data_IF_284722754024
#
_entry.id   IF_284722754024
#
_cell.length_a   1.000
_cell.length_b   1.000
_cell.length_c   1.000
_cell.angle_alpha   90.00
_cell.angle_beta   90.00
_cell.angle_gamma   90.00
#
_symmetry.space_group_name_H-M   'P 1'
#
loop_
_entity.id
_entity.type
_entity.pdbx_description
1 polymer ?
#
# COMPACT_ATOMS: atom_id res chain seq x y z
N UNK A 1 -18.13 -11.83 -17.38
CA UNK A 1 -18.90 -12.10 -16.15
C UNK A 1 -18.37 -10.71 -15.19
N UNK A 2 -19.39 -9.81 -15.04
CA UNK A 2 -18.82 -8.77 -14.18
C UNK A 2 -18.60 -8.92 -12.71
N UNK A 3 -17.57 -8.15 -12.09
CA UNK A 3 -17.27 -8.38 -10.95
C UNK A 3 -18.22 -7.95 -9.98
N UNK A 4 -18.40 -8.11 -9.04
CA UNK A 4 -19.39 -7.38 -7.89
C UNK A 4 -18.64 -5.60 -7.44
N UNK A 5 -17.69 -5.78 -7.26
CA UNK A 5 -17.10 -4.74 -6.73
C UNK A 5 -16.69 -3.78 -7.53
N UNK A 6 -16.74 -2.38 -7.36
CA UNK A 6 -15.85 -1.41 -8.02
C UNK A 6 -14.87 -0.84 -6.94
N UNK A 7 -13.23 -0.39 -7.66
CA UNK A 7 -12.66 -0.01 -7.37
C UNK A 7 -12.46 1.59 -7.71
N UNK A 8 -12.18 2.51 -6.74
CA UNK A 8 -11.75 3.71 -6.80
C UNK A 8 -11.39 4.23 -5.24
N UNK A 9 -10.84 5.83 -5.47
CA UNK A 9 -10.09 6.42 -4.75
C UNK A 9 -11.26 6.65 -3.67
N UNK A 10 -10.56 6.51 -2.20
CA UNK A 10 -11.32 6.72 -1.16
C UNK A 10 -11.72 8.44 -1.18
N UNK A 11 -13.62 8.42 -0.73
CA UNK A 11 -13.90 9.95 0.05
C UNK A 11 -14.09 10.03 1.08
N UNK A 12 -14.36 11.01 1.88
CA UNK A 12 -14.77 11.26 3.61
C UNK A 12 -15.90 10.53 3.61
N UNK A 13 -16.28 10.22 2.95
CA UNK A 13 -17.65 8.90 3.02
C UNK A 13 -17.11 7.39 3.82
N UNK A 14 -15.68 7.35 3.22
CA UNK A 14 -15.53 5.53 3.11
C UNK A 14 -14.81 5.71 4.39
N UNK A 15 -14.24 6.54 5.39
CA UNK A 15 -13.05 6.79 6.60
C UNK A 15 -13.53 5.68 7.44
N UNK A 16 -14.85 5.67 7.83
CA UNK A 16 -15.67 4.42 8.84
C UNK A 16 -15.58 2.85 8.34
N UNK A 17 -16.12 2.68 6.98
CA UNK A 17 -15.52 1.54 6.13
C UNK A 17 -14.46 1.34 6.26
N UNK A 18 -13.27 2.47 6.01
CA UNK A 18 -11.68 1.89 5.88
C UNK A 18 -11.49 1.37 7.01
N UNK A 19 -12.31 1.78 8.33
CA UNK A 19 -11.65 1.49 9.60
C UNK A 19 -12.00 0.12 9.86
N UNK A 20 -13.50 0.08 9.49
CA UNK A 20 -13.85 -1.46 9.76
C UNK A 20 -13.37 -2.55 8.94
N UNK A 21 -12.98 -2.35 7.59
CA UNK A 21 -12.06 -3.68 6.40
C UNK A 21 -11.24 -4.07 7.38
N UNK A 22 -9.99 -2.92 7.83
CA UNK A 22 -9.20 -3.24 8.28
C UNK A 22 -8.55 -3.68 9.76
N UNK A 23 -9.91 -3.56 10.36
CA UNK A 23 -10.14 -3.94 11.98
C UNK A 23 -10.48 -5.79 11.37
N UNK A 24 -11.39 -5.75 10.34
CA UNK A 24 -11.58 -7.51 10.10
C UNK A 24 -10.67 -8.16 9.30
N UNK A 25 -9.76 -7.18 8.93
CA UNK A 25 -8.77 -8.03 8.03
C UNK A 25 -7.65 -8.46 8.61
N UNK A 26 -7.51 -7.58 10.03
CA UNK A 26 -6.55 -7.96 10.51
C UNK A 26 -6.29 -8.50 12.17
N UNK A 27 -5.39 -9.19 13.27
CA UNK A 27 -5.83 -10.14 14.24
C UNK A 27 -5.89 -8.52 15.58
N UNK A 28 -5.38 -7.55 15.57
CA UNK A 28 -5.34 -6.18 16.67
C UNK A 28 -5.94 -4.98 15.61
N UNK A 29 -6.06 -3.82 16.31
CA UNK A 29 -6.77 -2.95 15.93
C UNK A 29 -5.45 -1.81 15.28
N UNK A 30 -3.72 -2.36 15.41
CA UNK A 30 -2.59 -1.72 15.62
C UNK A 30 -2.80 -0.96 13.43
N UNK A 31 -3.02 -1.38 12.72
CA UNK A 31 -3.08 -1.70 11.23
C UNK A 31 -4.20 -0.46 11.17
N UNK A 32 -5.57 -0.34 11.53
CA UNK A 32 -6.74 0.88 11.36
C UNK A 32 -5.79 1.95 12.33
N UNK A 33 -5.39 1.85 13.51
CA UNK A 33 -4.70 2.69 13.92
C UNK A 33 -3.77 3.63 13.33
N UNK A 34 -2.75 2.44 12.49
CA UNK A 34 -2.28 3.27 11.97
C UNK A 34 -2.23 3.66 10.40
N UNK A 35 -3.23 3.50 9.76
CA UNK A 35 -3.96 4.19 8.92
C UNK A 35 -4.55 5.72 9.41
N UNK A 36 -5.20 5.62 10.14
CA UNK A 36 -5.66 7.15 11.15
C UNK A 36 -4.57 7.87 11.50
N UNK A 37 -3.46 7.47 11.78
CA UNK A 37 -2.29 8.46 12.33
C UNK A 37 -1.59 8.78 11.06
N UNK A 38 -1.40 8.05 9.57
CA UNK A 38 -0.86 8.53 8.50
C UNK A 38 -2.09 9.36 7.97
N UNK A 39 -3.09 9.23 8.49
CA UNK A 39 -4.11 10.47 7.44
C UNK A 39 -4.13 11.49 8.52
N UNK A 40 -3.60 11.68 9.45
CA UNK A 40 -3.89 12.63 10.28
C UNK A 40 -2.22 13.70 9.62
N UNK A 41 -1.51 12.48 9.62
CA UNK A 41 0.07 13.33 9.21
C UNK A 41 0.42 13.83 7.30
N UNK A 42 0.36 15.66 7.64
CA UNK A 42 0.61 15.77 6.68
C UNK A 42 1.69 15.47 5.50
N UNK A 43 2.86 14.82 6.17
CA UNK A 43 3.80 14.93 5.58
C UNK A 43 4.24 13.10 5.07
N UNK A 44 2.73 12.71 5.25
CA UNK A 44 2.72 11.07 5.10
C UNK A 44 1.48 10.58 3.86
N UNK A 45 0.10 11.57 4.40
CA UNK A 45 -0.91 11.32 3.56
C UNK A 45 -0.86 11.91 2.30
N UNK A 46 -1.14 10.99 1.34
CA UNK A 46 -1.11 12.15 0.11
C UNK A 46 -2.03 11.59 -0.88
N UNK A 47 -3.42 12.94 -1.08
CA UNK A 47 -4.77 12.46 -1.46
C UNK A 47 -4.28 12.14 -3.06
N UNK A 48 -5.49 10.96 -3.18
CA UNK A 48 -5.74 10.63 -4.17
C UNK A 48 -4.81 9.00 -4.42
N UNK A 49 -3.97 8.40 -3.19
CA UNK A 49 -3.38 7.17 -3.05
C UNK A 49 -3.99 6.84 -2.04
N UNK A 50 -5.25 6.86 -1.91
CA UNK A 50 -6.11 5.69 -0.84
C UNK A 50 -7.02 5.18 -1.76
N UNK A 51 -7.12 3.88 -1.94
CA UNK A 51 -7.98 3.45 -2.70
C UNK A 51 -9.02 2.36 -2.21
N UNK A 52 -10.41 2.14 -2.10
CA UNK A 52 -11.16 0.97 -1.74
C UNK A 52 -11.90 0.42 -2.88
N UNK A 53 -12.04 -1.14 -2.52
CA UNK A 53 -13.08 -1.71 -3.17
C UNK A 53 -14.56 -1.55 -2.74
N UNK A 54 -15.61 -1.13 -2.84
CA UNK A 54 -16.69 -1.57 -2.73
C UNK A 54 -17.79 -2.43 -3.61
N UNK A 55 -18.85 -3.00 -2.81
CA UNK A 55 -19.86 -3.95 -3.16
C UNK A 55 -21.09 -3.34 -2.13
N UNK A 56 -22.35 -2.51 -3.21
CA UNK A 56 -23.22 -2.12 -2.64
C UNK A 56 -23.47 -1.20 -1.70
N UNK A 57 -22.27 -0.31 -1.84
CA UNK A 57 -21.75 1.03 -0.98
C UNK A 57 -21.02 0.34 0.06
N UNK A 58 -20.77 -0.70 0.44
CA UNK A 58 -19.89 -1.46 1.78
C UNK A 58 -18.17 -1.46 1.05
N UNK A 59 -17.57 -0.90 1.87
CA UNK A 59 -16.20 -0.96 1.48
C UNK A 59 -15.92 -2.53 1.68
N UNK A 60 -15.22 -3.22 1.26
CA UNK A 60 -14.79 -4.45 1.16
C UNK A 60 -13.27 -5.24 0.81
N UNK A 61 -12.38 -3.98 0.52
CA UNK A 61 -11.32 -3.81 0.15
C UNK A 61 -10.55 -2.36 0.48
N UNK A 62 -9.18 -2.30 0.95
CA UNK A 62 -8.38 -1.11 0.63
C UNK A 62 -6.81 -1.19 0.91
N UNK A 63 -6.64 -0.44 -0.06
CA UNK A 63 -4.77 -0.19 0.08
C UNK A 63 -4.88 1.26 0.28
N UNK A 64 -3.27 1.19 0.85
CA UNK A 64 -2.95 3.00 1.08
C UNK A 64 -1.27 3.24 0.33
N UNK A 65 -1.04 4.17 -0.14
CA UNK A 65 0.62 4.27 -0.53
C UNK A 65 0.49 5.80 0.37
N UNK A 66 1.54 5.92 1.03
CA UNK A 66 2.10 7.00 1.76
C UNK A 66 3.31 7.56 1.41
N UNK A 67 3.53 8.63 1.91
CA UNK A 67 4.98 9.18 1.89
C UNK A 67 6.10 8.51 2.64
N UNK A 68 7.40 7.64 1.95
CA UNK A 68 8.19 7.49 2.54
C UNK A 68 9.53 8.31 1.69
N UNK A 69 10.38 8.10 2.62
CA UNK A 69 12.05 7.92 1.64
C UNK A 69 13.20 6.91 1.55
N UNK A 70 14.13 6.92 0.73
CA UNK A 70 15.21 6.20 0.96
C UNK A 70 16.28 7.28 0.47
N UNK A 71 17.25 7.50 1.96
CA UNK A 71 18.52 8.11 1.87
C UNK A 71 17.99 9.62 1.25
N UNK A 72 16.50 10.19 2.12
CA UNK A 72 16.08 11.57 1.67
C UNK A 72 15.26 11.65 -0.07
N UNK A 73 15.18 10.30 -0.65
CA UNK A 73 14.48 10.58 -1.98
C UNK A 73 13.16 9.96 -1.83
N UNK A 74 12.28 11.06 -2.16
CA UNK A 74 10.73 10.12 -2.19
C UNK A 74 11.01 9.14 -3.02
N UNK A 75 9.98 7.95 -2.08
CA UNK A 75 9.11 6.89 -2.29
C UNK A 75 8.74 6.96 -2.11
N UNK A 76 7.32 5.44 -2.03
CA UNK A 76 6.06 5.11 -1.89
C UNK A 76 6.24 4.27 -0.54
N UNK A 77 5.43 3.98 0.21
CA UNK A 77 5.30 2.51 0.73
C UNK A 77 3.61 1.76 0.82
N UNK A 78 3.69 0.86 0.24
CA UNK A 78 2.32 0.26 0.26
C UNK A 78 2.00 -0.28 1.69
N UNK A 79 1.56 0.38 2.53
CA UNK A 79 0.64 -0.62 3.52
C UNK A 79 -0.42 0.69 4.59
N UNK A 80 -1.47 0.09 4.69
CA UNK A 80 -1.68 -1.87 5.14
C UNK A 80 -2.46 -1.59 4.02
N UNK A 81 -2.87 -2.76 3.12
CA UNK A 81 -3.60 -3.62 2.15
C UNK A 81 -4.61 -4.28 3.27
N UNK A 82 -6.04 -4.12 3.07
CA UNK A 82 -6.95 -5.09 3.78
C UNK A 82 -8.02 -5.10 2.64
N UNK A 83 -8.60 -6.67 2.92
CA UNK A 83 -9.88 -7.46 2.18
C UNK A 83 -10.77 -7.87 3.46
N UNK A 84 -12.30 -7.60 3.62
CA UNK A 84 -12.51 -8.56 4.31
C UNK A 84 -12.28 -10.13 4.13
N UNK A 85 -13.02 -10.79 5.21
CA UNK A 85 -12.55 -11.92 5.37
C UNK A 85 -13.31 -13.03 3.90
N UNK A 86 -14.48 -13.06 3.92
CA UNK A 86 -15.18 -13.15 3.16
C UNK A 86 -15.46 -13.33 1.53
N UNK A 87 -14.02 -11.70 1.37
CA UNK A 87 -13.52 -11.70 0.10
C UNK A 87 -12.47 -12.22 -0.42
N UNK A 88 -12.10 -12.48 0.70
CA UNK A 88 -10.01 -12.88 0.05
C UNK A 88 -10.32 -14.16 -0.77
N UNK A 89 -9.18 -13.90 -1.19
CA UNK A 89 -8.75 -15.09 -2.56
C UNK A 89 -9.84 -14.96 -3.65
N UNK A 90 -10.44 -13.61 -4.15
CA UNK A 90 -11.99 -13.31 -4.73
C UNK A 90 -11.37 -12.51 -6.03
N UNK A 91 -10.03 -11.54 -5.82
CA UNK A 91 -9.66 -10.80 -6.74
C UNK A 91 -9.66 -9.20 -6.30
N UNK A 92 -10.14 -8.86 -5.07
CA UNK A 92 -10.43 -7.56 -4.66
C UNK A 92 -8.97 -7.36 -4.30
N UNK A 93 -8.00 -7.75 -3.51
CA UNK A 93 -7.06 -6.90 -2.98
C UNK A 93 -6.29 -6.88 -4.56
N UNK A 94 -6.54 -7.41 -5.37
CA UNK A 94 -5.31 -7.40 -6.44
C UNK A 94 -5.75 -6.20 -7.66
N UNK A 95 -7.45 -6.58 -7.46
CA UNK A 95 -7.98 -5.13 -8.04
C UNK A 95 -7.70 -3.81 -7.25
N UNK A 96 -7.72 -3.43 -6.25
CA UNK A 96 -7.49 -2.64 -5.53
C UNK A 96 -6.13 -2.19 -5.54
N UNK A 97 -4.86 -3.10 -5.46
CA UNK A 97 -3.52 -2.70 -5.21
C UNK A 97 -3.25 -2.07 -6.98
N UNK A 98 -3.61 -2.59 -7.48
CA UNK A 98 -3.59 -2.71 -9.46
C UNK A 98 -3.71 -1.14 -9.32
N UNK A 99 -4.92 -1.27 -8.77
CA UNK A 99 -5.81 0.28 -9.46
C UNK A 99 -5.01 1.69 -8.70
N UNK A 100 -4.45 1.43 -7.24
CA UNK A 100 -3.83 1.98 -6.69
C UNK A 100 -2.15 2.27 -6.99
N UNK A 101 -1.49 1.38 -7.66
CA UNK A 101 0.03 1.55 -8.10
C UNK A 101 -0.18 2.44 -9.62
N UNK A 102 -1.40 2.28 -10.47
CA UNK A 102 -1.77 2.98 -11.49
C UNK A 102 -2.09 4.25 -11.52
N UNK A 103 -2.65 4.36 -9.93
CA UNK A 103 -2.65 6.07 -9.68
C UNK A 103 -1.01 6.92 -9.44
N UNK A 104 0.26 6.11 -9.25
CA UNK A 104 1.03 6.16 -8.73
C UNK A 104 1.93 6.84 -9.44
N UNK A 105 1.75 5.32 -10.99
CA UNK A 105 2.52 5.73 -12.25
C UNK A 105 2.10 7.13 -12.70
N UNK A 106 0.70 7.44 -13.21
CA UNK A 106 0.05 8.65 -13.27
C UNK A 106 0.27 9.77 -12.73
N UNK A 107 0.84 9.71 -11.31
CA UNK A 107 1.39 11.37 -10.56
C UNK A 107 3.31 11.35 -10.75
N UNK A 108 3.49 10.25 -11.64
CA UNK A 108 4.82 10.10 -11.80
C UNK A 108 5.89 9.94 -10.59
N UNK A 109 5.59 8.94 -9.87
CA UNK A 109 5.99 8.70 -8.30
C UNK A 109 7.32 7.68 -9.02
N UNK A 110 8.39 7.54 -8.71
CA UNK A 110 9.31 7.09 -8.88
C UNK A 110 9.74 5.60 -8.30
N UNK A 111 9.30 5.41 -7.34
CA UNK A 111 9.60 3.79 -6.78
C UNK A 111 8.44 3.89 -5.80
N UNK A 112 8.23 2.19 -5.43
CA UNK A 112 7.59 1.63 -3.98
C UNK A 112 8.03 0.85 -3.70
N UNK A 113 7.83 0.71 -2.06
CA UNK A 113 8.33 -0.26 -1.15
C UNK A 113 7.24 -0.81 -0.42
N UNK A 114 7.75 -2.26 -0.46
CA UNK A 114 6.87 -3.37 0.19
C UNK A 114 7.09 -4.22 1.51
N UNK A 115 6.43 -4.54 2.65
CA UNK A 115 7.15 -5.66 3.28
C UNK A 115 5.52 -6.19 3.52
N UNK A 116 5.91 -7.49 2.56
CA UNK A 116 5.14 -8.03 2.43
C UNK A 116 5.13 -10.16 2.14
N UNK A 117 4.04 -10.57 1.71
CA UNK A 117 4.28 -11.89 1.07
C UNK A 117 5.31 -12.17 -0.52
N UNK A 118 5.86 -12.78 -0.23
CA UNK A 118 6.66 -12.83 -1.06
C UNK A 118 6.23 -13.57 -2.70
N UNK A 119 5.38 -14.70 -1.98
CA UNK A 119 4.18 -15.28 -3.14
C UNK A 119 3.27 -14.79 -3.43
N UNK A 120 2.74 -13.43 -3.18
CA UNK A 120 1.87 -12.54 -3.43
C UNK A 120 2.17 -11.48 -4.50
N UNK A 121 3.20 -10.49 -3.57
CA UNK A 121 3.42 -9.29 -4.27
C UNK A 121 4.08 -8.98 -5.71
N UNK A 122 5.36 -10.50 -5.97
CA UNK A 122 5.83 -9.83 -7.26
C UNK A 122 4.69 -10.03 -8.52
N UNK A 123 3.53 -10.65 -8.30
CA UNK A 123 2.75 -10.47 -9.58
C UNK A 123 2.68 -8.94 -9.83
N UNK A 124 2.67 -7.60 -9.13
CA UNK A 124 2.41 -6.73 -9.80
C UNK A 124 3.68 -6.03 -10.57
N UNK A 125 4.89 -6.79 -9.86
CA UNK A 125 5.91 -6.11 -10.52
C UNK A 125 7.35 -6.28 -9.48
N UNK A 126 7.48 -6.54 -8.16
CA UNK A 126 7.82 -5.98 -7.00
C UNK A 126 9.10 -7.46 -6.88
N UNK A 127 10.20 -6.93 -6.93
CA UNK A 127 11.32 -8.16 -6.89
C UNK A 127 11.79 -7.24 -5.21
N UNK A 128 12.67 -8.33 -4.68
CA UNK A 128 13.78 -8.26 -3.18
C UNK A 128 14.48 -6.86 -3.71
N UNK A 129 13.96 -6.20 -2.46
CA UNK A 129 14.85 -4.57 -2.29
C UNK A 129 16.10 -4.85 -2.70
N UNK A 130 16.89 -5.92 -2.21
CA UNK A 130 18.45 -5.27 -2.30
C UNK A 130 18.63 -5.29 -3.77
N UNK A 131 17.85 -6.39 -4.70
CA UNK A 131 18.44 -5.70 -6.21
C UNK A 131 18.61 -4.30 -6.78
N UNK A 132 17.66 -3.13 -5.40
CA UNK A 132 18.18 -1.84 -5.80
C UNK A 132 18.74 -1.00 -5.25
N UNK A 133 19.32 -1.71 -4.32
CA UNK A 133 20.78 -1.45 -2.82
C UNK A 133 19.88 -1.04 -1.64
N UNK A 134 18.58 -0.92 -1.62
CA UNK A 134 17.26 -0.55 -0.80
C UNK A 134 17.54 -1.43 0.33
N UNK A 135 17.65 -0.79 1.74
CA UNK A 135 17.36 -1.53 3.21
C UNK A 135 16.33 -0.82 3.59
N UNK A 136 15.90 -1.91 4.49
CA UNK A 136 14.87 -1.39 5.51
C UNK A 136 14.90 -1.06 6.58
N UNK A 137 16.48 -0.85 7.33
CA UNK A 137 17.14 -0.63 8.36
C UNK A 137 16.95 -1.20 9.55
N UNK A 138 16.22 -2.22 9.38
CA UNK A 138 15.74 -3.70 10.62
C UNK A 138 16.06 -4.75 10.03
N UNK A 139 16.15 -5.66 10.79
CA UNK A 139 16.12 -7.23 10.05
C UNK A 139 14.43 -7.39 9.63
N UNK A 140 14.92 -7.64 8.26
CA UNK A 140 13.58 -8.52 7.55
C UNK A 140 13.97 -9.81 6.57
N UNK A 141 13.17 -10.74 6.17
CA UNK A 141 13.90 -11.21 4.89
C UNK A 141 13.94 -10.90 3.64
N UNK A 142 14.78 -11.06 3.30
CA UNK A 142 15.22 -10.39 1.63
C UNK A 142 13.84 -10.84 1.12
N UNK A 143 13.37 -11.95 1.12
CA UNK A 143 12.00 -11.82 0.35
C UNK A 143 10.75 -11.48 0.26
N UNK A 144 11.12 -11.15 1.97
CA UNK A 144 9.61 -10.15 2.37
C UNK A 144 9.72 -8.71 2.05
N UNK A 145 11.12 -8.08 1.89
CA UNK A 145 11.07 -6.90 2.02
C UNK A 145 11.53 -6.44 0.24
N UNK A 146 10.70 -5.87 -0.74
CA UNK A 146 10.79 -5.96 -2.25
C UNK A 146 10.33 -3.91 -2.36
N UNK A 147 10.59 -3.78 -3.44
CA UNK A 147 10.43 -2.78 -4.42
C UNK A 147 10.21 -2.51 -5.99
N UNK A 148 9.73 -1.60 -6.09
CA UNK A 148 9.09 -1.58 -8.20
C UNK A 148 9.58 -0.29 -7.90
N UNK A 149 9.73 0.25 -9.45
CA UNK A 149 9.86 1.56 -10.39
C UNK A 149 8.39 1.23 -9.75
N UNK A 150 7.44 2.85 -10.32
CA UNK A 150 6.27 2.93 -10.27
C UNK A 150 5.95 3.12 -11.63
N UNK A 151 7.16 3.40 -12.13
CA UNK A 151 6.90 3.80 -13.92
C UNK A 151 8.05 2.63 -14.34
N UNK A 152 7.47 1.81 -15.51
CA UNK A 152 8.81 0.82 -16.25
C UNK A 152 10.27 1.64 -16.05
N UNK A 153 11.04 1.27 -16.11
CA UNK A 153 12.51 2.17 -16.52
C UNK A 153 12.94 3.05 -15.31
N UNK A 154 11.88 3.78 -14.90
CA UNK A 154 12.34 4.55 -13.95
C UNK A 154 13.45 3.98 -12.49
N UNK A 155 14.13 4.83 -12.47
CA UNK A 155 15.14 4.65 -11.06
C UNK A 155 14.22 4.45 -9.61
N UNK A 156 14.73 3.64 -9.03
CA UNK A 156 14.42 3.02 -7.62
C UNK A 156 16.22 3.72 -6.97
N UNK A 157 15.79 4.61 -5.89
CA UNK A 157 16.72 5.34 -5.46
C UNK A 157 17.59 3.99 -4.17
N UNK A 158 18.75 4.45 -4.15
CA UNK A 158 19.42 3.22 -3.46
C UNK A 158 19.40 4.07 -1.87
N UNK A 159 19.36 2.97 -0.97
CA UNK A 159 19.56 3.67 0.65
C UNK A 159 18.65 2.98 1.87
N UNK A 160 18.63 3.25 2.97
CA UNK A 160 17.94 3.22 3.53
C UNK A 160 16.25 3.82 3.62
N UNK A 161 15.22 3.13 3.73
CA UNK A 161 13.74 3.72 4.15
C UNK A 161 13.60 3.90 5.38
N UNK A 162 13.34 5.24 5.20
CA UNK A 162 12.97 6.25 6.40
C UNK A 162 10.74 6.43 5.97
N UNK A 163 10.09 5.39 7.00
CA UNK A 163 9.34 5.22 6.93
C UNK A 163 8.60 7.01 7.92
N UNK A 164 7.12 7.01 7.68
CA UNK A 164 6.62 7.93 8.33
C UNK A 164 6.62 7.57 9.69
N UNK A 165 6.44 8.34 11.10
CA UNK A 165 6.42 8.02 11.96
C UNK A 165 5.44 6.86 12.91
N UNK A 166 4.85 7.01 12.04
CA UNK A 166 3.27 6.14 12.57
C UNK A 166 3.66 4.86 12.47
N UNK A 167 4.55 4.36 11.37
CA UNK A 167 4.82 3.04 11.40
C UNK A 167 5.76 2.07 12.59
N UNK A 168 6.11 3.77 13.44
CA UNK A 168 7.24 3.05 14.48
C UNK A 168 8.51 2.31 14.62
N UNK A 169 8.99 2.28 13.08
CA UNK A 169 9.81 1.88 12.57
C UNK A 169 11.32 3.12 12.50
#
# INVERSE_FOLDING_TARGET
MTTPWTVRPETPADVTGIRAVTVAAFPSQDEADLVEALRADANAWIDGLSYVAEVDGVVVGHALLTRCHVDGADALALAPCSVLPEYQRTGVGTATITALLGAARERGEGAVIILGHADYYPRFGFVPASRFGVTAGFDVPDEAFMAMPSTPGAPVPAGTVAYPPAFGV
#
